data_IF_743449809405
#
_entry.id   IF_743449809405
#
_cell.length_a   1.000
_cell.length_b   1.000
_cell.length_c   1.000
_cell.angle_alpha   90.00
_cell.angle_beta   90.00
_cell.angle_gamma   90.00
#
_symmetry.space_group_name_H-M   'P 1'
#
loop_
_entity.id
_entity.type
_entity.pdbx_description
1 polymer ?
#
# COMPACT_ATOMS: atom_id res chain seq x y z
N UNK A 1 -2.99 11.17 21.72
CA UNK A 1 -2.63 10.89 20.42
C UNK A 1 -4.10 10.80 19.24
N UNK A 2 -4.10 10.17 18.31
CA UNK A 2 -4.87 10.09 17.33
C UNK A 2 -5.29 8.86 17.04
N UNK A 3 -6.31 7.99 16.69
CA UNK A 3 -6.71 6.82 17.03
C UNK A 3 -5.34 5.75 15.74
N UNK A 4 -5.39 6.69 14.49
CA UNK A 4 -4.14 6.40 13.56
C UNK A 4 -2.98 6.47 14.21
N UNK A 5 -2.88 7.39 14.99
CA UNK A 5 -1.21 7.83 15.10
C UNK A 5 -0.95 6.71 16.17
N UNK A 6 -1.70 6.34 16.86
CA UNK A 6 -2.08 5.42 17.99
C UNK A 6 -1.39 3.94 17.07
N UNK A 7 -2.49 3.47 16.41
CA UNK A 7 -2.31 1.99 15.48
C UNK A 7 -1.21 2.22 14.85
N UNK A 8 -0.38 3.16 14.03
CA UNK A 8 1.31 3.73 13.90
C UNK A 8 2.22 3.09 14.26
N UNK A 9 1.79 3.66 15.91
CA UNK A 9 2.79 3.59 16.82
C UNK A 9 3.07 1.60 17.19
N UNK A 10 1.66 1.58 17.21
CA UNK A 10 1.41 0.38 17.87
C UNK A 10 1.79 -0.89 17.20
N UNK A 11 1.56 -0.66 15.20
CA UNK A 11 2.10 -1.39 14.52
C UNK A 11 4.16 -1.06 14.38
N UNK A 12 4.69 -0.51 15.04
CA UNK A 12 5.99 -0.12 14.47
C UNK A 12 6.20 0.65 13.69
N UNK A 13 5.35 1.41 12.74
CA UNK A 13 5.53 2.13 11.33
C UNK A 13 5.51 2.90 11.24
N UNK A 14 6.96 3.52 10.63
CA UNK A 14 6.89 5.48 10.26
C UNK A 14 5.46 5.23 9.22
N UNK A 15 5.19 6.61 9.43
CA UNK A 15 4.08 7.04 8.20
C UNK A 15 3.88 8.88 8.75
N UNK A 16 3.44 9.20 7.19
CA UNK A 16 3.16 10.68 7.86
C UNK A 16 2.01 11.06 8.55
N UNK A 17 1.50 11.53 9.24
CA UNK A 17 0.49 12.16 9.80
C UNK A 17 0.07 13.29 9.63
N UNK A 18 -1.08 13.39 8.83
CA UNK A 18 -1.88 15.03 8.91
C UNK A 18 -3.05 15.23 9.06
N UNK A 19 -3.57 16.41 8.87
CA UNK A 19 -5.02 17.06 9.49
C UNK A 19 -4.71 17.11 10.79
N UNK A 20 -4.44 17.32 11.90
CA UNK A 20 -4.58 17.01 12.93
C UNK A 20 -4.55 15.44 13.06
N UNK A 21 -4.36 14.42 12.78
CA UNK A 21 -3.97 12.97 13.26
C UNK A 21 -5.39 12.73 12.29
N UNK A 22 -6.10 13.20 11.38
CA UNK A 22 -7.16 12.10 10.91
C UNK A 22 -6.76 11.67 9.40
N UNK A 23 -5.60 11.91 9.13
CA UNK A 23 -4.87 10.89 8.22
C UNK A 23 -3.57 10.31 8.22
N UNK A 24 -3.16 9.62 7.93
CA UNK A 24 -1.75 8.92 7.45
C UNK A 24 -1.38 8.35 6.20
N UNK A 25 -0.13 8.49 6.05
CA UNK A 25 0.40 7.89 4.27
C UNK A 25 1.51 6.83 5.14
N UNK A 26 1.88 6.01 4.70
CA UNK A 26 2.34 5.18 4.75
C UNK A 26 3.06 3.75 3.66
N UNK A 27 3.97 3.31 3.73
CA UNK A 27 4.75 2.81 2.90
C UNK A 27 5.61 3.37 1.92
N UNK A 28 6.18 3.14 0.82
CA UNK A 28 7.29 3.70 0.01
C UNK A 28 6.64 4.40 -1.08
N UNK A 29 7.74 5.48 -1.94
CA UNK A 29 7.09 6.33 -2.77
C UNK A 29 6.39 5.45 -4.22
N UNK A 30 6.47 4.05 -4.37
CA UNK A 30 6.02 4.02 -5.65
C UNK A 30 4.37 3.60 -5.09
N UNK A 31 4.50 3.14 -4.09
CA UNK A 31 3.11 2.73 -3.54
C UNK A 31 2.78 2.60 -2.24
N UNK A 32 2.14 4.40 -1.98
CA UNK A 32 1.85 4.65 -0.45
C UNK A 32 0.30 4.32 -0.24
N UNK A 33 0.32 4.00 0.62
CA UNK A 33 -0.95 3.39 1.66
C UNK A 33 -1.16 4.78 2.24
N UNK A 34 -3.20 5.08 2.05
CA UNK A 34 -3.06 5.88 2.74
C UNK A 34 -4.58 5.72 3.59
N UNK A 35 -5.07 6.12 5.07
CA UNK A 35 -6.21 5.77 5.19
C UNK A 35 -6.23 7.09 6.18
N UNK A 36 -7.58 7.52 6.22
CA UNK A 36 -8.23 8.40 6.37
C UNK A 36 -9.51 7.99 7.38
N UNK A 37 -9.82 8.99 8.93
CA UNK A 37 -10.17 8.63 9.68
C UNK A 37 -11.99 9.56 8.87
N UNK A 38 -12.98 8.98 9.13
CA UNK A 38 -14.66 8.97 8.83
C UNK A 38 -14.76 10.03 10.23
N UNK A 39 -15.57 10.99 9.56
CA UNK A 39 -16.22 12.04 10.67
C UNK A 39 -16.55 11.20 11.85
N UNK A 40 -16.61 11.93 12.83
CA UNK A 40 -17.38 11.31 14.22
C UNK A 40 -16.96 10.00 14.70
N UNK A 41 -15.57 9.52 14.07
CA UNK A 41 -14.99 8.15 14.83
C UNK A 41 -15.98 7.13 13.94
N UNK A 42 -16.34 7.48 12.44
CA UNK A 42 -17.50 6.31 12.19
C UNK A 42 -16.70 5.13 11.34
N UNK A 43 -15.18 5.40 11.53
CA UNK A 43 -14.11 4.22 10.69
C UNK A 43 -13.16 4.84 9.89
N UNK A 44 -12.61 3.87 9.07
CA UNK A 44 -11.76 4.51 8.52
C UNK A 44 -11.84 3.97 7.16
N UNK A 45 -11.40 4.84 6.31
CA UNK A 45 -11.20 4.28 4.54
C UNK A 45 -9.60 4.36 4.38
N UNK A 46 -8.89 3.43 3.58
CA UNK A 46 -7.70 3.00 3.16
C UNK A 46 -7.90 2.36 1.58
N UNK A 47 -7.29 3.63 1.16
CA UNK A 47 -6.24 3.27 -0.28
C UNK A 47 -5.46 3.27 -0.45
N UNK A 48 -4.71 2.81 -2.00
CA UNK A 48 -2.96 2.69 -1.88
C UNK A 48 -3.52 3.83 -3.22
N UNK A 49 -1.77 4.62 -3.21
CA UNK A 49 -1.90 5.53 -4.34
C UNK A 49 -1.13 4.46 -5.91
N UNK A 50 -1.01 3.69 -5.96
CA UNK A 50 -0.68 3.00 -6.77
C UNK A 50 -2.10 2.81 -8.42
N UNK A 51 -1.63 3.41 -9.08
CA UNK A 51 -2.33 3.65 -9.98
C UNK A 51 -3.77 2.38 -10.59
N UNK A 52 -3.44 1.04 -10.39
CA UNK A 52 -4.02 0.00 -10.58
C UNK A 52 -5.01 -0.34 -9.24
N UNK A 53 -4.33 -0.13 -8.33
CA UNK A 53 -4.60 -0.11 -6.60
C UNK A 53 -6.07 0.94 -6.12
N UNK A 54 -6.72 1.85 -6.67
CA UNK A 54 -7.31 2.97 -6.35
C UNK A 54 -8.69 2.70 -5.61
N UNK A 55 -8.46 1.27 -5.23
CA UNK A 55 -10.31 0.67 -4.67
C UNK A 55 -10.11 1.49 -3.25
N UNK A 56 -11.01 2.01 -2.52
CA UNK A 56 -10.74 2.31 -1.55
C UNK A 56 -12.28 1.44 -0.75
N UNK A 57 -11.63 1.53 0.64
CA UNK A 57 -12.63 0.38 1.10
C UNK A 57 -12.29 0.78 3.02
N UNK A 58 -13.61 0.66 2.96
CA UNK A 58 -14.05 1.27 4.80
C UNK A 58 -13.42 -0.10 5.47
N UNK A 59 -13.01 0.46 7.02
CA UNK A 59 -12.54 -0.58 8.27
C UNK A 59 -13.34 0.26 9.39
N UNK A 60 -13.91 -0.74 9.94
CA UNK A 60 -14.35 -0.17 11.41
C UNK A 60 -12.91 -0.23 12.74
N UNK A 61 -11.91 -0.36 12.27
CA UNK A 61 -10.81 -0.33 12.83
C UNK A 61 -9.71 0.22 12.18
N UNK A 62 -8.57 1.26 12.88
CA UNK A 62 -7.66 1.93 12.35
C UNK A 62 -6.75 1.01 11.78
N UNK A 63 -6.09 -0.08 12.81
CA UNK A 63 -4.85 -1.25 12.52
C UNK A 63 -5.20 -2.07 11.62
N UNK A 64 -6.47 -2.56 11.15
CA UNK A 64 -7.33 -3.42 10.03
C UNK A 64 -6.62 -2.34 9.31
N UNK A 65 -7.62 -1.37 8.91
CA UNK A 65 -7.31 -0.39 7.73
C UNK A 65 -6.26 -0.01 7.13
N UNK A 66 -5.25 0.57 7.81
CA UNK A 66 -3.63 -0.10 7.75
C UNK A 66 -2.83 -1.23 7.23
N UNK A 67 -3.44 -2.28 7.84
CA UNK A 67 -2.77 -3.71 7.17
C UNK A 67 -3.38 -4.31 6.41
N UNK A 68 -4.63 -4.18 6.08
CA UNK A 68 -5.22 -3.86 4.58
C UNK A 68 -4.48 -3.60 3.55
N UNK A 69 -4.07 -2.08 4.01
CA UNK A 69 -3.62 -1.34 2.77
C UNK A 69 -2.20 -1.68 1.82
N UNK A 70 -1.54 -1.99 3.29
CA UNK A 70 -0.33 -2.64 3.04
C UNK A 70 -0.18 -4.15 2.32
N UNK A 71 -1.21 -5.08 2.95
CA UNK A 71 -0.94 -5.89 2.07
C UNK A 71 -1.85 -6.06 0.60
N UNK A 72 -2.01 -5.18 0.33
CA UNK A 72 -2.65 -4.76 -1.07
C UNK A 72 -1.57 -3.87 -1.79
N UNK A 73 -0.80 -3.23 -1.40
CA UNK A 73 0.47 -2.78 -1.84
C UNK A 73 1.35 -3.65 -2.06
N UNK A 74 2.15 -4.79 -0.80
CA UNK A 74 2.97 -5.83 -0.86
C UNK A 74 2.48 -6.58 -2.24
N UNK A 75 1.45 -6.87 -2.02
CA UNK A 75 1.03 -8.34 -2.81
C UNK A 75 0.50 -7.77 -4.89
N UNK A 76 1.02 -6.76 -4.97
CA UNK A 76 1.50 -6.29 -6.45
C UNK A 76 2.93 -5.99 -6.39
N UNK A 77 3.67 -5.52 -5.39
CA UNK A 77 4.96 -5.25 -5.89
C UNK A 77 5.22 -7.13 -6.34
N UNK A 78 4.98 -7.91 -5.53
CA UNK A 78 5.47 -9.11 -5.88
C UNK A 78 4.58 -9.54 -7.05
N UNK A 79 3.60 -9.42 -7.98
CA UNK A 79 3.42 -9.29 -8.76
C UNK A 79 4.39 -8.80 -10.42
N UNK A 80 4.39 -7.18 -9.85
CA UNK A 80 5.13 -6.50 -10.59
C UNK A 80 6.71 -6.74 -11.07
N UNK A 81 7.33 -7.89 -9.98
CA UNK A 81 8.62 -7.87 -10.03
C UNK A 81 8.30 -9.41 -10.60
N UNK A 82 7.10 -10.08 -10.73
CA UNK A 82 6.98 -11.63 -11.50
C UNK A 82 7.12 -11.44 -13.05
N UNK A 83 6.22 -9.82 -13.12
CA UNK A 83 5.76 -9.59 -14.68
C UNK A 83 7.47 -9.31 -15.23
N UNK A 84 8.34 -8.02 -14.29
CA UNK A 84 9.46 -7.89 -14.82
C UNK A 84 10.55 -9.11 -14.73
N UNK A 85 10.71 -10.01 -14.50
CA UNK A 85 11.40 -11.45 -14.17
C UNK A 85 10.94 -12.05 -15.71
N UNK A 86 9.62 -12.38 -15.53
CA UNK A 86 9.06 -12.75 -16.84
C UNK A 86 9.58 -12.14 -18.16
N UNK A 87 9.04 -10.88 -18.55
CA UNK A 87 10.02 -9.46 -19.38
C UNK A 87 11.42 -10.20 -19.38
N UNK A 88 12.34 -10.67 -18.91
CA UNK A 88 13.88 -10.71 -18.85
C UNK A 88 13.69 -12.08 -19.38
N UNK A 89 12.97 -13.20 -18.82
CA UNK A 89 13.29 -14.53 -19.25
C UNK A 89 13.01 -14.53 -20.77
N UNK A 90 12.74 -14.03 -21.40
CA UNK A 90 12.55 -13.44 -23.17
C UNK A 90 13.28 -13.22 -23.94
N UNK A 91 14.51 -12.53 -23.19
CA UNK A 91 15.25 -11.65 -23.90
C UNK A 91 16.78 -12.58 -23.89
N UNK A 92 17.17 -13.47 -22.86
CA UNK A 92 17.81 -14.59 -22.95
C UNK A 92 17.81 -16.23 -24.29
N UNK A 93 16.55 -15.95 -24.77
CA UNK A 93 15.87 -17.09 -25.25
C UNK A 93 16.03 -16.78 -26.87
N UNK A 94 16.49 -15.22 -27.45
CA UNK A 94 16.52 -15.25 -28.92
C UNK A 94 18.47 -15.10 -28.91
N UNK A 95 19.07 -15.68 -28.80
CA UNK A 95 20.62 -15.59 -29.10
C UNK A 95 21.15 -16.95 -29.67
N UNK A 96 20.41 -17.94 -30.50
CA UNK A 96 21.03 -18.60 -31.57
C UNK A 96 19.97 -18.44 -33.12
N UNK A 97 20.85 -18.16 -34.09
CA UNK A 97 21.75 -18.91 -34.88
C UNK A 97 22.94 -18.32 -35.26
N UNK A 98 23.86 -18.90 -35.83
CA UNK A 98 24.20 -19.15 -36.85
C UNK A 98 26.07 -19.84 -37.23
N UNK A 99 25.78 -21.43 -37.17
CA UNK A 99 26.58 -21.99 -38.19
C UNK A 99 28.11 -22.18 -38.50
#
# INVERSE_FOLDING_TARGET
MTRLAEALQALGLEGEVGLAGRWVKVGEDRCPVYVYEAARGGGYYSWCGCPEARTVQFYRDATEAIQAGLHRAAGRTTVEAMDAAAMEGVVSSQKQPAK
#
